data_IF_481111217582
#
_entry.id   IF_481111217582
#
_cell.length_a   1.000
_cell.length_b   1.000
_cell.length_c   1.000
_cell.angle_alpha   90.00
_cell.angle_beta   90.00
_cell.angle_gamma   90.00
#
_symmetry.space_group_name_H-M   'P 1'
#
loop_
_entity.id
_entity.type
_entity.pdbx_description
1 polymer ?
#
# COMPACT_ATOMS: atom_id res chain seq x y z
N UNK A 1 -3.84 9.53 39.31
CA UNK A 1 -4.00 8.10 38.76
C UNK A 1 -4.39 8.11 37.20
N UNK A 2 -6.03 8.67 37.23
CA UNK A 2 -6.67 8.91 35.50
C UNK A 2 -6.22 9.24 34.31
N UNK A 3 -5.50 10.47 34.61
CA UNK A 3 -5.07 11.17 33.76
C UNK A 3 -3.64 10.43 32.46
N UNK A 4 -2.99 9.39 33.08
CA UNK A 4 -1.86 8.39 32.69
C UNK A 4 -2.63 7.35 31.82
N UNK A 5 -3.84 6.69 32.39
CA UNK A 5 -4.57 5.54 31.84
C UNK A 5 -5.03 6.24 30.41
N UNK A 6 -5.57 7.64 30.32
CA UNK A 6 -5.59 8.53 28.96
C UNK A 6 -5.22 8.12 27.77
N UNK A 7 -3.39 8.55 28.19
CA UNK A 7 -2.70 9.08 27.80
C UNK A 7 -2.28 7.70 27.25
N UNK A 8 -1.77 6.39 27.78
CA UNK A 8 -1.38 5.54 27.16
C UNK A 8 -2.85 4.44 26.35
N UNK A 9 -4.09 5.00 26.75
CA UNK A 9 -5.02 4.66 25.90
C UNK A 9 -4.68 5.35 24.05
N UNK A 10 -4.73 6.96 24.07
CA UNK A 10 -4.63 7.59 22.97
C UNK A 10 -3.21 6.69 22.19
N UNK A 11 -1.91 6.49 22.74
CA UNK A 11 -1.19 6.14 22.84
C UNK A 11 -1.17 4.73 21.60
N UNK A 12 -1.98 3.80 22.13
CA UNK A 12 -2.26 2.56 21.69
C UNK A 12 -3.29 2.41 20.35
N UNK A 13 -4.27 3.86 20.52
CA UNK A 13 -5.51 4.26 19.09
C UNK A 13 -4.00 4.32 18.18
N UNK A 14 -3.18 5.88 18.38
CA UNK A 14 -2.70 5.74 17.42
C UNK A 14 -1.26 4.83 16.77
N UNK A 15 -0.94 4.06 17.59
CA UNK A 15 -0.09 3.04 17.43
C UNK A 15 -0.85 2.13 16.47
N UNK A 16 -1.97 1.39 16.88
CA UNK A 16 -3.14 0.81 16.12
C UNK A 16 -3.31 1.37 14.67
N UNK A 17 -3.64 2.60 14.86
CA UNK A 17 -3.65 3.41 12.98
C UNK A 17 -1.92 3.40 12.92
N UNK A 18 -1.16 3.71 13.22
CA UNK A 18 0.18 3.73 12.51
C UNK A 18 0.34 2.14 11.71
N UNK A 19 0.26 1.06 12.96
CA UNK A 19 0.31 0.01 12.00
C UNK A 19 -0.75 -0.79 10.95
N UNK A 20 -2.14 -0.16 10.95
CA UNK A 20 -2.50 -0.35 9.83
C UNK A 20 -2.46 -0.08 8.85
N UNK A 21 -2.13 1.39 9.02
CA UNK A 21 -1.61 2.28 7.87
C UNK A 21 -0.26 1.38 6.84
N UNK A 22 1.17 1.00 7.84
CA UNK A 22 1.84 0.29 7.50
C UNK A 22 1.45 -0.89 6.51
N UNK A 23 0.52 -1.71 7.55
CA UNK A 23 0.22 -3.00 6.70
C UNK A 23 -0.45 -2.79 5.52
N UNK A 24 -1.36 -1.91 5.24
CA UNK A 24 -2.05 -1.39 3.80
C UNK A 24 -0.90 -0.99 2.90
N UNK A 25 0.42 -0.25 3.34
CA UNK A 25 0.93 0.00 2.29
C UNK A 25 2.17 -0.62 2.18
N UNK A 26 2.26 -2.19 2.72
CA UNK A 26 3.32 -3.21 2.55
C UNK A 26 2.38 -4.41 1.71
N UNK A 27 0.94 -4.29 1.71
CA UNK A 27 0.26 -5.06 0.94
C UNK A 27 0.23 -4.57 -0.40
N UNK A 28 -0.10 -3.01 -0.74
CA UNK A 28 -0.11 -2.52 -1.73
C UNK A 28 1.24 -2.67 -2.63
N UNK A 29 2.56 -2.71 -1.70
CA UNK A 29 3.93 -3.27 -2.63
C UNK A 29 3.63 -4.30 -3.06
N UNK A 30 3.25 -5.32 -2.58
CA UNK A 30 3.81 -6.94 -2.89
C UNK A 30 2.79 -7.43 -4.13
N UNK A 31 1.08 -6.36 -3.97
CA UNK A 31 0.46 -6.34 -5.40
C UNK A 31 1.24 -5.44 -6.45
N UNK A 32 1.76 -4.66 -6.09
CA UNK A 32 2.55 -4.03 -7.24
C UNK A 32 3.29 -4.73 -7.74
N UNK A 33 4.54 -5.58 -7.03
CA UNK A 33 5.15 -6.65 -7.74
C UNK A 33 4.70 -7.25 -8.64
N UNK A 34 3.61 -8.15 -7.90
CA UNK A 34 2.98 -9.18 -8.61
C UNK A 34 2.40 -8.75 -10.56
N UNK A 35 1.68 -7.29 -9.78
CA UNK A 35 1.33 -6.91 -11.21
C UNK A 35 2.72 -6.68 -12.18
N UNK A 36 3.88 -5.92 -11.78
CA UNK A 36 4.85 -5.60 -12.89
C UNK A 36 5.24 -6.95 -13.22
N UNK A 37 5.58 -8.40 -12.70
CA UNK A 37 6.36 -9.38 -13.00
C UNK A 37 5.09 -9.76 -14.18
N UNK A 38 3.77 -9.46 -13.92
CA UNK A 38 2.79 -10.05 -14.89
C UNK A 38 2.55 -9.26 -15.77
N UNK A 39 3.25 -7.94 -15.85
CA UNK A 39 3.11 -6.60 -17.35
C UNK A 39 4.55 -7.76 -18.26
N UNK A 40 5.98 -8.03 -17.52
CA UNK A 40 6.86 -8.43 -18.23
C UNK A 40 7.18 -9.68 -18.49
N UNK A 41 6.17 -10.87 -17.96
CA UNK A 41 5.68 -12.07 -18.20
C UNK A 41 5.89 -12.15 -19.95
N UNK A 42 6.75 -13.37 -20.61
CA UNK A 42 7.11 -13.48 -21.75
C UNK A 42 5.77 -14.20 -22.64
N UNK A 43 4.59 -13.78 -21.86
CA UNK A 43 3.41 -14.24 -22.74
C UNK A 43 3.21 -13.40 -24.23
N UNK A 44 2.98 -13.87 -25.18
CA UNK A 44 2.67 -13.67 -26.71
C UNK A 44 1.81 -12.39 -26.67
N UNK A 45 0.74 -12.69 -25.65
CA UNK A 45 -0.69 -11.53 -25.79
C UNK A 45 -0.20 -10.15 -25.12
N UNK A 46 -0.51 -8.96 -25.60
CA UNK A 46 -0.05 -8.11 -25.60
C UNK A 46 -0.23 -7.55 -24.08
N UNK A 47 0.80 -6.91 -22.91
CA UNK A 47 0.63 -6.37 -22.00
C UNK A 47 -0.85 -6.57 -21.45
N UNK A 48 -1.17 -7.29 -20.88
CA UNK A 48 -2.63 -6.84 -20.28
C UNK A 48 -3.18 -6.01 -19.63
N UNK A 49 -3.60 -4.76 -20.67
CA UNK A 49 -4.08 -3.69 -19.90
C UNK A 49 -4.90 -3.53 -18.47
N UNK A 50 -5.40 -4.22 -17.98
CA UNK A 50 -5.67 -4.81 -16.81
C UNK A 50 -4.33 -4.51 -15.52
N UNK A 51 -2.78 -5.25 -16.14
CA UNK A 51 -1.67 -5.10 -15.06
C UNK A 51 -1.25 -3.40 -15.43
N UNK A 52 -1.31 -2.88 -16.10
CA UNK A 52 -1.03 -1.42 -16.78
C UNK A 52 -1.58 -0.70 -16.06
N UNK A 53 -3.00 -0.70 -16.12
CA UNK A 53 -3.91 0.12 -15.03
C UNK A 53 -3.62 0.13 -13.62
N UNK A 54 -3.15 -1.43 -13.26
CA UNK A 54 -2.99 -1.85 -11.74
C UNK A 54 -1.86 -1.44 -11.75
N UNK A 55 -0.88 -1.06 -12.08
CA UNK A 55 0.49 -0.39 -11.66
C UNK A 55 0.32 0.51 -11.26
N UNK A 56 -0.60 1.41 -12.37
CA UNK A 56 -0.63 3.09 -12.53
C UNK A 56 -1.60 3.80 -11.36
N UNK A 57 -2.57 2.58 -10.80
CA UNK A 57 -3.44 2.95 -9.71
C UNK A 57 -2.93 3.08 -8.10
N UNK A 58 -1.97 1.90 -8.21
CA UNK A 58 -0.99 1.72 -7.21
C UNK A 58 -0.24 2.30 -7.04
N UNK A 59 0.53 3.06 -8.02
CA UNK A 59 1.54 4.26 -8.08
C UNK A 59 0.97 5.33 -7.76
N UNK A 60 -0.19 5.64 -8.10
CA UNK A 60 -0.92 7.07 -7.86
C UNK A 60 -1.25 7.16 -6.11
N UNK A 61 -1.18 5.95 -5.07
CA UNK A 61 -1.35 6.14 -3.60
C UNK A 61 -0.01 6.46 -3.57
N UNK A 62 1.67 6.84 -3.91
CA UNK A 62 2.37 7.90 -3.33
C UNK A 62 2.59 8.80 -3.74
N UNK A 63 1.96 9.70 -2.33
CA UNK A 63 2.13 11.16 -2.35
C UNK A 63 3.68 12.14 -3.19
N UNK A 64 3.78 10.74 -4.34
CA UNK A 64 4.82 12.49 -4.71
C UNK A 64 5.41 11.71 -5.97
N UNK A 65 4.54 10.62 -6.74
CA UNK A 65 5.14 10.18 -8.02
C UNK A 65 4.80 10.94 -9.07
N UNK A 66 3.75 12.10 -9.16
CA UNK A 66 3.60 12.77 -10.45
C UNK A 66 3.62 14.21 -10.41
N UNK A 67 4.77 14.76 -9.04
CA UNK A 67 5.26 16.05 -9.19
C UNK A 67 6.39 16.32 -9.34
#
# INVERSE_FOLDING_TARGET
MALTTIRKVNGAVKDQTSIGITKVASNMALELEVAIVKATSHDDDPVSQKYIREILNLTSYSRGCWE
#
